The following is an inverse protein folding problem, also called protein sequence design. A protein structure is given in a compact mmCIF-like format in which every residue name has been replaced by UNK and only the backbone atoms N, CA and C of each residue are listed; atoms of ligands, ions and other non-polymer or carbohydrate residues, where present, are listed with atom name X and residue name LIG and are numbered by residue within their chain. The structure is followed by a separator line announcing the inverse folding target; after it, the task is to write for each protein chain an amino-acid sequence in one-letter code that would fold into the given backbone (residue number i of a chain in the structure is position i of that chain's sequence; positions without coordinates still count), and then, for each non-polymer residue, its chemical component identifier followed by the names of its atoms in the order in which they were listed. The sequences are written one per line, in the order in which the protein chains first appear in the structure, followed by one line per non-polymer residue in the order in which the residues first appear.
data_IF_896087953846
#
_entry.id   IF_896087953846
#
_cell.length_a   1.000
_cell.length_b   1.000
_cell.length_c   1.000
_cell.angle_alpha   90.00
_cell.angle_beta   90.00
_cell.angle_gamma   90.00
#
_symmetry.space_group_name_H-M   'P 1'
#
loop_
_entity.id
_entity.type
_entity.pdbx_description
1 polymer ?
#
# COMPACT_ATOMS: atom_id res chain seq x y z
N UNK A 1 10.79 -7.49 25.03
CA UNK A 1 10.74 -8.78 23.95
C UNK A 1 11.13 -7.84 22.37
N UNK A 2 12.09 -7.86 22.32
CA UNK A 2 12.76 -7.26 20.75
C UNK A 2 12.62 -8.60 20.24
N UNK A 3 11.56 -8.47 19.19
CA UNK A 3 11.95 -9.51 18.08
C UNK A 3 12.86 -8.52 16.92
N UNK A 4 14.07 -8.65 16.70
CA UNK A 4 15.01 -8.60 15.71
C UNK A 4 14.59 -8.96 14.58
N UNK A 5 14.20 -8.62 13.80
CA UNK A 5 14.11 -8.89 12.29
C UNK A 5 15.04 -9.25 11.55
N UNK A 6 15.76 -10.53 11.36
CA UNK A 6 16.92 -10.91 10.69
C UNK A 6 16.65 -11.41 9.54
N UNK A 7 16.52 -10.47 8.23
CA UNK A 7 16.59 -11.07 6.89
C UNK A 7 16.93 -12.30 6.44
N UNK A 8 17.63 -12.84 7.36
CA UNK A 8 18.82 -14.16 6.69
C UNK A 8 17.77 -15.12 6.89
N UNK A 9 16.81 -15.46 5.66
CA UNK A 9 16.05 -17.24 5.66
C UNK A 9 14.93 -17.19 5.93
N UNK A 10 13.59 -17.29 5.45
CA UNK A 10 12.32 -17.33 5.57
C UNK A 10 12.36 -18.66 6.08
N UNK A 11 12.05 -19.48 6.85
CA UNK A 11 11.34 -20.96 7.07
C UNK A 11 11.03 -21.38 5.97
N UNK A 12 11.26 -22.73 5.58
CA UNK A 12 11.02 -23.37 4.11
C UNK A 12 9.56 -23.51 4.43
N UNK A 13 8.62 -23.03 4.57
CA UNK A 13 7.06 -22.94 4.18
C UNK A 13 7.58 -23.34 2.51
N UNK A 14 7.08 -24.58 2.00
CA UNK A 14 6.92 -24.43 0.60
C UNK A 14 5.91 -23.90 -0.04
N UNK A 15 6.15 -22.32 -0.16
CA UNK A 15 5.58 -21.63 -0.75
C UNK A 15 5.63 -21.97 -2.39
N UNK A 16 4.45 -21.93 -3.22
CA UNK A 16 4.43 -22.49 -4.86
C UNK A 16 4.04 -21.13 -5.12
N UNK A 17 4.38 -20.88 -6.42
CA UNK A 17 4.09 -20.10 -7.60
C UNK A 17 3.75 -20.71 -8.90
N UNK A 18 2.01 -21.08 -8.54
CA UNK A 18 2.01 -21.58 -10.48
C UNK A 18 0.97 -20.97 -10.91
N UNK A 19 0.74 -20.28 -11.67
CA UNK A 19 -0.21 -19.70 -12.54
C UNK A 19 0.02 -19.71 -14.09
N UNK A 20 -0.99 -20.44 -14.51
CA UNK A 20 -1.22 -20.99 -15.96
C UNK A 20 -1.04 -19.14 -16.79
N UNK A 21 -1.76 -18.69 -16.59
CA UNK A 21 -2.11 -17.28 -17.06
C UNK A 21 -0.50 -16.32 -17.41
N UNK A 22 0.41 -16.73 -16.80
CA UNK A 22 1.78 -15.96 -16.47
C UNK A 22 2.55 -16.92 -17.20
N UNK A 23 2.22 -17.64 -18.47
CA UNK A 23 2.67 -18.38 -19.35
C UNK A 23 2.05 -18.58 -20.57
N UNK A 24 0.65 -18.47 -21.02
CA UNK A 24 0.24 -18.23 -21.90
C UNK A 24 0.77 -17.47 -22.66
N UNK A 25 1.00 -17.37 -24.14
CA UNK A 25 0.98 -16.72 -25.28
C UNK A 25 0.23 -15.21 -25.07
N UNK A 26 0.65 -13.66 -25.69
CA UNK A 26 -0.35 -12.74 -25.33
C UNK A 26 -1.50 -12.93 -25.95
N UNK A 27 -1.43 -13.34 -27.52
CA UNK A 27 -2.50 -13.92 -28.00
C UNK A 27 -3.87 -14.37 -27.39
N UNK A 28 -2.90 -15.56 -26.43
CA UNK A 28 -4.14 -16.70 -25.89
C UNK A 28 -4.89 -15.77 -24.80
N UNK A 29 -4.38 -14.66 -23.88
CA UNK A 29 -4.31 -13.94 -22.96
C UNK A 29 -5.73 -13.03 -23.48
N UNK A 30 -5.24 -12.64 -24.68
CA UNK A 30 -6.50 -10.93 -24.88
C UNK A 30 -7.41 -12.26 -25.86
N UNK A 31 -7.29 -13.20 -26.50
CA UNK A 31 -8.98 -14.12 -26.22
C UNK A 31 -9.38 -14.10 -25.37
N UNK A 32 -9.13 -14.53 -24.23
CA UNK A 32 -9.48 -14.76 -22.77
C UNK A 32 -10.12 -13.87 -22.17
N UNK A 33 -9.54 -12.69 -22.33
CA UNK A 33 -9.99 -11.14 -22.32
C UNK A 33 -11.45 -11.06 -23.06
N UNK A 34 -11.11 -11.00 -24.30
CA UNK A 34 -12.39 -10.73 -25.12
C UNK A 34 -13.44 -11.80 -25.06
N UNK A 35 -13.34 -12.99 -24.69
CA UNK A 35 -14.29 -14.16 -24.79
C UNK A 35 -14.49 -13.79 -22.91
N UNK A 36 -14.15 -13.49 -21.80
CA UNK A 36 -14.38 -12.93 -20.41
C UNK A 36 -15.19 -12.16 -21.11
N UNK A 37 -15.02 -10.62 -21.39
CA UNK A 37 -15.94 -9.50 -21.46
C UNK A 37 -16.89 -9.39 -22.37
N UNK A 38 -16.89 -10.07 -23.40
CA UNK A 38 -17.86 -10.62 -24.16
C UNK A 38 -19.09 -11.34 -23.20
N UNK A 39 -18.30 -12.26 -22.39
CA UNK A 39 -19.26 -13.01 -21.68
C UNK A 39 -20.58 -12.08 -20.71
N UNK A 40 -19.69 -11.35 -20.27
CA UNK A 40 -20.59 -10.16 -19.29
C UNK A 40 -21.21 -9.21 -19.87
N UNK A 41 -20.98 -8.84 -21.22
CA UNK A 41 -21.86 -8.01 -21.85
C UNK A 41 -23.00 -8.48 -22.24
N UNK A 42 -22.73 -10.20 -22.91
CA UNK A 42 -24.47 -10.56 -23.29
C UNK A 42 -25.09 -10.96 -22.04
N UNK A 43 -24.54 -11.01 -20.73
CA UNK A 43 -25.21 -11.31 -19.42
C UNK A 43 -25.75 -10.12 -18.64
N UNK A 44 -25.34 -8.70 -19.22
CA UNK A 44 -25.53 -7.52 -18.58
C UNK A 44 -26.98 -7.07 -20.06
N UNK A 45 -26.61 -7.77 -21.35
CA UNK A 45 -27.60 -7.23 -22.07
C UNK A 45 -29.18 -8.45 -21.76
N UNK A 46 -28.81 -9.35 -21.78
CA UNK A 46 -30.14 -10.33 -21.13
C UNK A 46 -30.62 -10.05 -19.59
N UNK A 47 -29.86 -9.47 -18.96
CA UNK A 47 -30.61 -8.72 -17.36
C UNK A 47 -31.63 -7.43 -17.79
N UNK A 48 -30.91 -6.62 -18.71
CA UNK A 48 -31.57 -5.08 -19.13
C UNK A 48 -32.58 -5.39 -20.21
N UNK A 49 -32.74 -7.02 -20.85
CA UNK A 49 -33.76 -6.85 -21.67
C UNK A 49 -35.17 -7.80 -20.65
N UNK A 50 -34.80 -8.42 -19.49
CA UNK A 50 -35.21 -9.29 -18.73
C UNK A 50 -36.26 -8.18 -17.98
N UNK A 51 -35.32 -7.41 -17.78
CA UNK A 51 -35.85 -5.78 -17.05
C UNK A 51 -37.19 -4.88 -17.29
N UNK A 52 -36.91 -5.12 -19.01
CA UNK A 52 -37.82 -4.25 -19.96
C UNK A 52 -39.32 -5.37 -20.00
N UNK A 53 -39.14 -6.44 -19.76
CA UNK A 53 -40.10 -7.20 -20.28
C UNK A 53 -41.31 -7.24 -19.52
N UNK A 54 -42.77 -7.43 -20.18
CA UNK A 54 -44.12 -6.78 -19.48
C UNK A 54 -44.42 -8.55 -18.33
N UNK A 55 -43.85 -9.07 -18.28
CA UNK A 55 -43.41 -10.35 -17.62
C UNK A 55 -43.43 -9.45 -16.09
N UNK A 56 -44.52 -9.80 -14.93
CA UNK A 56 -43.88 -9.20 -13.09
C UNK A 56 -42.56 -10.07 -12.81
N UNK A 57 -42.92 -11.50 -13.11
CA UNK A 57 -41.57 -12.46 -12.48
C UNK A 57 -40.42 -12.33 -13.54
N UNK A 58 -40.41 -11.88 -14.57
CA UNK A 58 -38.98 -11.88 -15.48
C UNK A 58 -38.31 -10.67 -15.02
N UNK A 59 -38.61 -9.55 -14.32
CA UNK A 59 -38.51 -8.28 -13.67
C UNK A 59 -37.64 -8.57 -12.72
N UNK A 60 -38.03 -9.34 -11.32
CA UNK A 60 -37.56 -9.60 -10.39
C UNK A 60 -36.07 -10.37 -10.89
N UNK A 61 -36.32 -11.54 -11.81
CA UNK A 61 -34.89 -12.47 -12.18
C UNK A 61 -34.08 -11.49 -12.67
N UNK A 62 -34.20 -10.40 -13.69
CA UNK A 62 -33.33 -9.12 -14.23
C UNK A 62 -32.67 -7.92 -13.40
N UNK A 63 -33.58 -8.19 -12.31
CA UNK A 63 -33.28 -6.97 -11.40
C UNK A 63 -32.16 -7.45 -10.41
N UNK A 64 -31.88 -9.05 -9.85
CA UNK A 64 -31.35 -9.89 -9.32
C UNK A 64 -30.04 -10.44 -10.28
N UNK A 65 -30.27 -10.22 -11.53
CA UNK A 65 -28.90 -10.65 -11.78
C UNK A 65 -28.43 -9.16 -12.11
N UNK A 66 -29.01 -7.92 -12.86
CA UNK A 66 -28.05 -6.29 -12.29
C UNK A 66 -27.50 -6.15 -11.33
N UNK A 67 -28.42 -7.04 -9.92
CA UNK A 67 -27.56 -6.75 -8.57
C UNK A 67 -25.88 -7.60 -8.58
N UNK A 68 -26.29 -9.16 -9.02
CA UNK A 68 -25.05 -10.02 -9.37
C UNK A 68 -24.16 -9.78 -9.76
N UNK A 69 -23.81 -8.96 -10.98
CA UNK A 69 -23.53 -8.20 -12.08
C UNK A 69 -22.29 -6.86 -11.34
N UNK A 70 -23.51 -6.10 -10.72
CA UNK A 70 -22.99 -5.13 -9.80
C UNK A 70 -22.13 -5.34 -8.37
N UNK A 71 -22.43 -6.77 -7.84
CA UNK A 71 -21.11 -7.13 -6.69
C UNK A 71 -20.24 -7.82 -7.69
N UNK A 72 -20.64 -8.70 -8.68
CA UNK A 72 -19.42 -8.81 -9.47
C UNK A 72 -18.69 -8.17 -9.95
N UNK A 73 -18.79 -7.11 -10.34
CA UNK A 73 -17.90 -5.88 -10.62
C UNK A 73 -16.92 -4.90 -9.32
N UNK A 74 -17.76 -4.89 -8.35
CA UNK A 74 -17.11 -4.84 -7.12
C UNK A 74 -16.06 -5.49 -6.23
N UNK A 75 -16.69 -6.75 -6.55
CA UNK A 75 -15.46 -7.73 -6.10
C UNK A 75 -14.43 -8.36 -7.80
N UNK A 76 -14.35 -7.67 -8.58
CA UNK A 76 -13.70 -7.91 -10.06
C UNK A 76 -12.08 -7.87 -9.68
N UNK A 77 -11.96 -6.68 -8.80
CA UNK A 77 -10.66 -6.42 -8.46
C UNK A 77 -9.97 -7.26 -7.11
N UNK A 78 -10.63 -7.80 -6.24
CA UNK A 78 -10.21 -8.94 -5.16
C UNK A 78 -9.40 -9.91 -6.07
N UNK A 79 -8.56 -10.40 -4.87
CA UNK A 79 -7.63 -11.70 -4.40
C UNK A 79 -8.66 -12.82 -4.78
N UNK A 80 -8.50 -14.31 -5.04
CA UNK A 80 -9.26 -15.25 -5.11
C UNK A 80 -9.22 -15.45 -3.35
N UNK A 81 -8.10 -15.45 -2.60
CA UNK A 81 -7.89 -15.95 -1.57
C UNK A 81 -7.17 -14.28 -0.64
N UNK A 82 -7.43 -14.52 0.73
CA UNK A 82 -6.96 -13.64 1.46
C UNK A 82 -5.47 -14.19 2.24
N UNK A 83 -4.26 -13.35 1.99
CA UNK A 83 -2.97 -13.75 2.64
C UNK A 83 -3.06 -14.24 3.73
N UNK A 84 -3.83 -13.67 5.18
CA UNK A 84 -4.35 -14.44 5.88
C UNK A 84 -4.59 -15.97 6.06
N UNK A 85 -5.52 -16.08 5.11
CA UNK A 85 -5.75 -17.73 4.88
C UNK A 85 -4.18 -18.66 4.06
N UNK A 86 -3.23 -17.70 3.39
CA UNK A 86 -2.08 -18.23 2.66
C UNK A 86 -1.53 -19.07 3.71
N UNK A 87 -1.36 -17.67 4.98
CA UNK A 87 -0.56 -18.35 6.33
C UNK A 87 -1.00 -19.51 7.21
N UNK A 88 -2.40 -19.46 7.04
CA UNK A 88 -3.09 -20.37 8.28
C UNK A 88 -3.30 -21.74 7.33
N UNK A 89 -2.49 -22.10 6.28
CA UNK A 89 -2.40 -23.48 5.19
C UNK A 89 -3.96 -23.91 4.21
N UNK A 90 -4.88 -23.21 4.46
CA UNK A 90 -6.08 -22.78 3.72
C UNK A 90 -6.31 -22.68 2.14
N UNK A 91 -4.75 -22.50 2.02
CA UNK A 91 -4.71 -22.02 0.59
C UNK A 91 -4.56 -23.14 -0.35
N UNK A 92 -4.87 -23.91 -1.66
CA UNK A 92 -4.36 -24.78 -2.16
C UNK A 92 -3.19 -24.80 -2.83
N UNK A 93 -2.74 -25.51 -1.93
CA UNK A 93 -0.89 -26.15 -2.80
C UNK A 93 -0.05 -24.86 -1.85
N UNK A 94 -0.48 -24.69 -1.51
CA UNK A 94 0.14 -22.71 -0.73
C UNK A 94 0.49 -22.29 -1.76
N UNK A 95 -0.53 -21.57 -3.14
CA UNK A 95 -0.27 -20.93 -4.28
C UNK A 95 -0.21 -19.45 -3.56
N UNK A 96 0.97 -18.69 -3.68
CA UNK A 96 1.17 -17.35 -3.36
C UNK A 96 0.41 -16.94 -4.62
N UNK A 97 0.19 -17.26 -5.51
CA UNK A 97 -0.04 -16.71 -7.10
C UNK A 97 -1.80 -15.79 -6.89
N UNK A 98 -2.30 -16.63 -6.21
CA UNK A 98 -4.10 -16.93 -5.70
C UNK A 98 -4.25 -16.03 -4.80
N UNK A 99 -3.11 -15.07 -4.22
CA UNK A 99 -3.22 -14.11 -3.26
C UNK A 99 -3.19 -12.77 -3.46
N UNK A 100 -2.71 -12.73 -4.79
CA UNK A 100 -2.59 -11.96 -5.78
C UNK A 100 -3.40 -10.81 -5.92
N UNK A 101 -3.59 -9.44 -5.71
CA UNK A 101 -4.48 -8.64 -6.47
C UNK A 101 -4.68 -8.59 -7.78
N UNK A 102 -5.86 -8.44 -8.67
CA UNK A 102 -5.62 -8.50 -10.04
C UNK A 102 -4.58 -7.35 -11.17
N UNK A 103 -4.94 -6.39 -10.16
CA UNK A 103 -3.87 -5.51 -10.81
C UNK A 103 -2.47 -5.35 -10.37
N UNK A 104 -2.00 -6.17 -9.44
CA UNK A 104 -0.76 -6.86 -9.27
C UNK A 104 0.01 -7.81 -9.83
N UNK A 105 -1.02 -8.70 -10.74
CA UNK A 105 -0.90 -9.89 -11.57
C UNK A 105 -1.18 -8.98 -12.62
N UNK A 106 -1.72 -8.02 -13.13
CA UNK A 106 -1.65 -7.34 -14.38
C UNK A 106 -0.07 -6.98 -15.05
N UNK A 107 0.34 -6.23 -13.60
CA UNK A 107 1.52 -5.07 -13.80
C UNK A 107 2.89 -6.58 -13.86
N UNK A 108 2.57 -7.29 -12.56
CA UNK A 108 3.60 -8.72 -13.08
C UNK A 108 3.75 -9.24 -14.50
N UNK A 109 2.71 -9.74 -15.12
CA UNK A 109 2.00 -9.78 -16.44
C UNK A 109 2.80 -9.11 -17.61
N UNK A 110 2.66 -7.82 -17.59
CA UNK A 110 3.25 -6.87 -18.45
C UNK A 110 4.58 -6.59 -18.28
N UNK A 111 5.27 -6.74 -17.23
CA UNK A 111 6.52 -6.83 -17.10
C UNK A 111 7.48 -7.61 -17.56
N UNK A 112 6.93 -9.06 -17.49
CA UNK A 112 7.25 -10.31 -17.81
C UNK A 112 7.15 -10.28 -19.54
N UNK A 113 5.80 -9.78 -19.80
CA UNK A 113 5.70 -9.64 -21.35
C UNK A 113 6.70 -8.81 -21.94
N UNK A 114 6.93 -7.34 -21.57
CA UNK A 114 7.79 -6.76 -22.05
C UNK A 114 9.33 -7.10 -22.02
N UNK A 115 9.65 -7.61 -21.16
CA UNK A 115 11.46 -8.32 -20.49
C UNK A 115 11.72 -9.36 -21.91
N UNK A 116 10.43 -10.32 -22.17
CA UNK A 116 10.35 -11.47 -22.59
C UNK A 116 11.05 -10.79 -24.33
N UNK A 117 10.04 -9.66 -24.94
CA UNK A 117 10.64 -8.98 -26.24
C UNK A 117 11.40 -8.37 -26.48
N UNK A 118 11.67 -7.51 -25.37
CA UNK A 118 12.58 -6.07 -25.42
C UNK A 118 13.87 -6.75 -24.46
N UNK A 119 14.20 -7.93 -24.15
CA UNK A 119 15.27 -8.37 -24.13
C UNK A 119 15.96 -7.43 -22.03
N UNK A 120 15.25 -6.94 -22.34
CA UNK A 120 15.72 -5.43 -20.90
C UNK A 120 15.12 -6.39 -19.41
N UNK A 121 15.55 -5.71 -18.35
CA UNK A 121 15.70 -6.45 -17.15
C UNK A 121 14.29 -6.91 -16.29
N UNK A 122 13.87 -7.54 -16.37
CA UNK A 122 12.42 -7.81 -15.92
C UNK A 122 11.97 -6.75 -14.64
N UNK A 123 12.82 -6.51 -13.12
CA UNK A 123 12.73 -5.74 -12.24
C UNK A 123 12.68 -4.52 -12.74
N UNK A 124 13.41 -3.78 -13.57
CA UNK A 124 13.62 -2.65 -13.92
C UNK A 124 12.63 -2.04 -14.09
N UNK A 125 11.46 -2.92 -15.39
CA UNK A 125 10.75 -2.72 -16.13
C UNK A 125 9.01 -2.95 -14.41
N UNK A 126 9.50 -3.78 -14.27
CA UNK A 126 8.76 -3.74 -12.76
C UNK A 126 8.35 -2.48 -11.59
N UNK A 127 9.61 -2.14 -11.53
CA UNK A 127 9.54 -1.00 -10.92
C UNK A 127 8.69 0.13 -11.66
N UNK A 128 9.55 -0.02 -13.00
CA UNK A 128 8.54 1.36 -14.19
C UNK A 128 7.37 1.43 -13.97
N UNK A 129 6.90 0.07 -13.97
CA UNK A 129 5.15 -0.10 -13.88
C UNK A 129 4.09 0.29 -12.70
N UNK A 130 5.15 -0.28 -11.46
CA UNK A 130 4.61 -0.09 -9.88
C UNK A 130 4.82 1.77 -10.04
N UNK A 131 5.79 1.77 -10.40
CA UNK A 131 5.78 3.96 -10.13
C UNK A 131 4.95 4.45 -10.90
N UNK A 132 3.96 4.05 -11.42
CA UNK A 132 2.75 4.41 -12.41
C UNK A 132 1.59 4.55 -11.98
N UNK A 133 1.64 3.69 -10.26
CA UNK A 133 0.79 3.51 -9.07
C UNK A 133 0.54 4.93 -8.35
N UNK A 134 -0.71 5.73 -8.79
CA UNK A 134 -0.77 6.92 -7.17
C UNK A 134 -0.08 6.41 -6.05
N UNK A 135 -0.31 5.53 -5.56
CA UNK A 135 -0.01 5.01 -4.18
C UNK A 135 1.70 5.40 -3.94
N UNK A 136 1.93 4.21 -5.10
CA UNK A 136 3.94 4.42 -5.18
C UNK A 136 4.43 5.63 -5.18
N UNK A 137 3.72 6.49 -6.11
CA UNK A 137 4.42 8.32 -6.66
C UNK A 137 4.09 8.53 -5.27
N UNK A 138 3.08 8.67 -4.71
CA UNK A 138 3.04 9.14 -3.42
C UNK A 138 3.96 8.91 -2.25
N UNK A 139 4.11 7.80 -2.20
CA UNK A 139 5.06 7.38 -1.36
C UNK A 139 6.37 7.85 -1.78
N UNK A 140 6.83 7.76 -2.71
CA UNK A 140 7.83 8.71 -3.40
C UNK A 140 8.50 9.90 -3.30
N UNK A 141 6.84 10.92 -3.58
CA UNK A 141 6.73 12.21 -3.47
C UNK A 141 7.20 12.46 -1.92
N UNK A 142 6.54 11.24 -0.77
CA UNK A 142 7.11 11.96 0.78
C UNK A 142 8.39 11.41 1.08
N UNK A 143 8.88 10.61 0.51
CA UNK A 143 10.57 10.45 0.59
C UNK A 143 11.50 11.44 -0.26
N UNK A 144 10.83 12.77 -0.84
CA UNK A 144 11.16 14.34 -1.89
C UNK A 144 12.03 13.57 -2.80
N UNK A 145 10.99 12.47 -3.08
CA UNK A 145 12.14 11.68 -4.61
C UNK A 145 11.01 12.64 -5.90
N UNK A 146 11.52 13.09 -6.48
CA UNK A 146 10.92 13.82 -7.51
C UNK A 146 11.08 12.20 -8.57
N UNK A 147 9.62 11.84 -8.72
CA UNK A 147 8.90 11.04 -9.62
C UNK A 147 9.36 10.67 -10.82
N UNK A 148 9.05 12.28 -11.52
CA UNK A 148 9.55 12.41 -13.03
C UNK A 148 11.32 12.10 -13.14
N UNK A 149 12.11 12.71 -12.69
CA UNK A 149 13.46 12.54 -12.44
C UNK A 149 13.83 11.04 -12.64
N UNK A 150 12.87 10.59 -10.89
CA UNK A 150 13.37 8.69 -11.00
C UNK A 150 12.88 8.11 -11.91
N UNK A 151 11.73 8.02 -12.88
CA UNK A 151 11.51 7.37 -14.27
C UNK A 151 12.55 7.97 -15.56
N UNK A 152 13.16 8.97 -15.49
CA UNK A 152 13.77 9.35 -16.79
C UNK A 152 15.28 8.37 -16.15
N UNK A 153 15.54 8.41 -15.02
CA UNK A 153 17.03 7.46 -14.66
C UNK A 153 16.44 6.31 -14.61
N UNK A 154 15.18 5.63 -14.44
CA UNK A 154 15.17 4.06 -14.74
C UNK A 154 15.20 3.91 -15.78
N UNK A 155 14.23 4.94 -16.65
CA UNK A 155 14.32 4.39 -18.09
C UNK A 155 15.86 4.80 -18.91
N UNK A 156 16.36 5.05 -18.39
CA UNK A 156 18.08 5.32 -18.68
C UNK A 156 18.90 3.87 -18.63
N UNK A 157 18.28 3.27 -17.49
CA UNK A 157 19.08 2.10 -16.93
C UNK A 157 17.88 1.15 -17.63
N UNK A 158 17.32 1.12 -18.14
CA UNK A 158 16.44 0.47 -18.98
C UNK A 158 17.01 -0.16 -20.35
N UNK A 159 17.35 1.03 -20.62
CA UNK A 159 17.98 1.45 -22.51
C UNK A 159 19.64 0.63 -22.12
N UNK A 160 20.03 0.54 -21.56
CA UNK A 160 21.51 -0.04 -21.15
C UNK A 160 21.35 -1.64 -21.28
N UNK A 161 20.94 -2.14 -20.59
CA UNK A 161 19.73 -3.30 -20.58
C UNK A 161 19.45 -4.46 -21.61
N UNK A 162 18.77 -3.02 -22.26
CA UNK A 162 18.40 -3.62 -23.95
C UNK A 162 19.57 -4.98 -24.70
N UNK A 163 18.81 -6.12 -24.95
CA UNK A 163 19.87 -7.28 -25.63
C UNK A 163 20.71 -8.07 -24.43
N UNK A 164 21.19 -7.44 -23.56
CA UNK A 164 21.81 -8.30 -22.61
C UNK A 164 21.59 -10.00 -22.08
N UNK A 165 20.47 -9.61 -21.33
CA UNK A 165 19.82 -10.83 -20.62
C UNK A 165 18.39 -11.62 -21.17
N UNK A 166 19.29 -12.65 -22.41
CA UNK A 166 17.90 -13.74 -22.63
C UNK A 166 18.41 -14.90 -21.11
N UNK A 167 17.59 -14.15 -20.62
CA UNK A 167 16.81 -15.14 -18.81
C UNK A 167 15.98 -16.33 -20.09
N UNK A 168 16.52 -17.94 -19.16
CA UNK A 168 15.40 -19.20 -19.28
C UNK A 168 14.20 -18.71 -18.95
N UNK A 169 13.15 -19.61 -19.36
CA UNK A 169 11.98 -19.54 -18.23
C UNK A 169 11.49 -19.70 -17.51
N UNK A 170 12.58 -21.02 -17.15
CA UNK A 170 12.54 -21.24 -15.80
C UNK A 170 13.34 -20.37 -14.74
N UNK A 171 14.35 -19.53 -15.09
CA UNK A 171 14.94 -18.20 -14.23
C UNK A 171 13.84 -17.56 -13.82
N UNK A 172 12.97 -16.97 -15.13
CA UNK A 172 11.64 -16.07 -14.85
C UNK A 172 11.06 -16.52 -13.84
N UNK A 173 10.71 -17.91 -13.78
CA UNK A 173 9.54 -18.66 -12.91
C UNK A 173 10.54 -18.76 -11.53
N UNK A 174 11.54 -18.82 -11.37
CA UNK A 174 11.91 -18.73 -9.99
C UNK A 174 12.08 -17.01 -9.45
N UNK A 175 12.74 -16.70 -9.81
CA UNK A 175 12.27 -14.89 -9.68
C UNK A 175 11.19 -14.51 -9.34
N UNK A 176 10.16 -14.86 -10.07
CA UNK A 176 8.87 -14.20 -9.95
C UNK A 176 8.37 -14.71 -8.17
N UNK A 177 8.88 -16.34 -8.52
CA UNK A 177 8.22 -16.57 -6.70
C UNK A 177 9.13 -16.03 -6.28
N UNK A 178 10.22 -15.88 -5.95
CA UNK A 178 10.93 -15.38 -4.83
C UNK A 178 10.29 -13.75 -4.91
N UNK A 179 10.23 -13.23 -5.41
CA UNK A 179 9.29 -11.75 -5.13
C UNK A 179 7.64 -11.86 -4.97
N UNK A 180 6.89 -13.06 -5.20
CA UNK A 180 6.05 -12.73 -4.82
C UNK A 180 5.70 -13.83 -3.29
N UNK A 181 6.80 -14.42 -2.90
CA UNK A 181 6.99 -14.84 -1.66
C UNK A 181 7.30 -13.76 -1.01
N UNK A 182 8.21 -12.81 -0.79
CA UNK A 182 8.30 -11.81 -0.26
C UNK A 182 7.52 -10.56 -0.30
N UNK A 183 6.52 -10.41 -1.09
CA UNK A 183 5.25 -9.75 -0.98
C UNK A 183 4.18 -10.31 -0.14
N UNK A 184 4.16 -11.59 -0.08
CA UNK A 184 3.58 -11.90 0.96
C UNK A 184 3.72 -12.00 2.19
N UNK A 185 4.72 -11.98 2.28
CA UNK A 185 5.31 -12.18 4.21
C UNK A 185 5.22 -10.26 4.39
N UNK A 186 5.29 -9.18 3.28
CA UNK A 186 5.51 -7.66 3.44
C UNK A 186 4.01 -7.37 3.42
N UNK A 187 2.88 -8.12 2.91
CA UNK A 187 1.64 -7.92 2.78
C UNK A 187 1.03 -8.51 4.46
N UNK A 188 1.58 -9.73 4.74
CA UNK A 188 1.28 -10.05 6.18
C UNK A 188 1.68 -9.14 7.59
N UNK A 189 2.92 -8.64 7.20
CA UNK A 189 3.52 -7.45 8.51
C UNK A 189 2.40 -6.28 8.18
N UNK A 190 2.30 -6.06 7.01
CA UNK A 190 1.04 -4.74 6.71
C UNK A 190 -0.12 -4.79 7.14
N UNK A 191 -0.78 -6.35 7.61
CA UNK A 191 -1.96 -6.77 8.29
C UNK A 191 -2.70 -6.86 6.89
N UNK A 192 -2.70 -6.67 5.27
CA UNK A 192 -3.46 -6.39 4.13
C UNK A 192 -3.86 -7.69 3.75
N UNK A 193 -5.45 -7.37 3.49
CA UNK A 193 -5.85 -8.44 3.48
C UNK A 193 -6.04 -9.22 1.92
N UNK A 194 -4.68 -8.83 0.98
CA UNK A 194 -4.41 -9.17 -0.41
C UNK A 194 -2.92 -8.39 -0.70
N UNK A 195 -2.31 -9.39 -1.51
CA UNK A 195 -0.62 -8.68 -2.55
C UNK A 195 -0.78 -7.41 -3.45
N UNK A 196 -0.70 -6.08 -3.05
CA UNK A 196 -1.10 -5.39 -3.78
C UNK A 196 0.30 -4.95 -4.63
N UNK A 197 0.17 -3.92 -5.44
CA UNK A 197 1.53 -3.48 -6.27
C UNK A 197 2.39 -3.01 -5.33
N UNK A 198 2.02 -2.24 -4.06
CA UNK A 198 2.65 -1.75 -3.36
C UNK A 198 3.63 -2.60 -2.63
N UNK A 199 2.84 -3.51 -2.41
CA UNK A 199 3.83 -5.08 -1.38
C UNK A 199 4.84 -5.51 -2.09
N UNK A 200 4.55 -5.63 -3.73
CA UNK A 200 5.34 -6.12 -4.58
C UNK A 200 6.18 -5.03 -4.58
N UNK A 201 6.22 -3.51 -4.52
CA UNK A 201 7.32 -2.63 -4.73
C UNK A 201 8.30 -2.83 -3.64
N UNK A 202 7.63 -2.86 -2.59
CA UNK A 202 8.32 -3.21 -1.40
C UNK A 202 9.24 -4.68 -1.41
N UNK A 203 8.68 -5.83 -2.33
CA UNK A 203 9.42 -7.05 -2.22
C UNK A 203 10.39 -6.87 -3.50
N UNK A 204 10.32 -5.89 -4.52
CA UNK A 204 11.50 -5.50 -5.37
C UNK A 204 12.76 -4.96 -4.46
N UNK A 205 12.29 -4.27 -3.81
CA UNK A 205 13.32 -3.47 -2.95
C UNK A 205 14.54 -4.56 -2.08
N UNK A 206 13.43 -5.21 -1.27
CA UNK A 206 13.68 -6.32 -0.52
C UNK A 206 14.81 -7.14 -1.19
N UNK A 207 14.49 -7.66 -2.23
CA UNK A 207 15.21 -8.67 -2.97
C UNK A 207 16.67 -8.25 -3.77
N UNK A 208 16.67 -6.53 -3.41
CA UNK A 208 18.27 -5.81 -3.31
C UNK A 208 19.05 -6.43 -4.34
N UNK A 209 18.15 -6.63 -5.87
CA UNK A 209 18.53 -6.35 -6.45
C UNK A 209 19.97 -5.80 -7.27
N UNK A 210 20.86 -5.48 -7.97
CA UNK A 210 21.89 -4.51 -7.77
C UNK A 210 21.59 -3.05 -8.73
N UNK A 211 21.19 -3.44 -9.98
CA UNK A 211 20.69 -2.59 -10.69
C UNK A 211 19.14 -1.56 -10.11
N UNK A 212 18.87 -2.20 -9.17
CA UNK A 212 17.55 -1.57 -8.83
C UNK A 212 18.00 -0.54 -7.31
N UNK A 213 19.15 -1.65 -7.01
CA UNK A 213 19.51 -0.75 -5.46
C UNK A 213 20.57 0.61 -5.94
N UNK A 214 20.90 0.33 -7.01
CA UNK A 214 21.98 1.59 -7.56
C UNK A 214 21.20 2.83 -7.69
N UNK A 215 20.08 2.66 -8.27
CA UNK A 215 19.14 3.64 -8.77
C UNK A 215 18.46 3.90 -6.95
N UNK A 216 18.02 2.94 -6.34
CA UNK A 216 17.74 3.66 -4.93
C UNK A 216 18.46 4.71 -4.11
N UNK A 217 20.08 3.91 -4.16
CA UNK A 217 21.26 4.86 -3.57
C UNK A 217 21.51 6.14 -4.21
N UNK A 218 21.31 6.15 -5.68
CA UNK A 218 21.41 8.09 -6.13
C UNK A 218 20.40 8.68 -5.50
N UNK A 219 19.08 8.24 -4.93
CA UNK A 219 18.12 8.80 -4.54
C UNK A 219 18.19 8.64 -2.75
N UNK A 220 19.34 7.93 -2.47
CA UNK A 220 19.47 7.81 -1.01
C UNK A 220 17.96 7.24 -0.59
N UNK A 221 17.23 6.89 -0.51
CA UNK A 221 16.48 5.94 -0.60
C UNK A 221 16.37 4.44 0.40
N UNK A 222 16.40 3.91 1.78
CA UNK A 222 16.48 2.61 1.91
C UNK A 222 14.73 1.98 1.67
N UNK A 223 15.28 0.50 1.96
CA UNK A 223 14.01 -0.59 1.98
C UNK A 223 12.87 0.12 2.91
N UNK A 224 13.59 0.57 4.11
CA UNK A 224 12.86 0.79 5.22
C UNK A 224 12.21 2.02 5.14
N UNK A 225 12.56 3.34 4.23
CA UNK A 225 11.91 4.00 4.18
C UNK A 225 10.99 4.04 3.14
N UNK A 226 11.24 3.69 2.18
CA UNK A 226 9.66 2.93 1.06
C UNK A 226 9.04 2.14 2.24
N UNK A 227 9.40 1.13 2.83
CA UNK A 227 7.97 0.14 3.43
C UNK A 227 7.46 1.73 4.19
N UNK A 228 8.47 2.34 5.11
CA UNK A 228 7.54 3.14 6.16
C UNK A 228 6.73 4.41 5.50
N UNK A 229 7.34 4.56 3.87
CA UNK A 229 6.28 5.34 3.76
C UNK A 229 4.92 5.17 2.58
N UNK A 230 5.03 3.49 2.34
CA UNK A 230 3.63 3.02 1.59
C UNK A 230 2.76 2.79 2.75
N UNK A 231 3.30 2.01 3.93
CA UNK A 231 2.30 2.18 5.17
C UNK A 231 1.70 3.29 5.15
N UNK A 232 2.70 4.43 5.60
CA UNK A 232 1.83 6.35 5.71
C UNK A 232 0.70 6.04 4.62
N UNK A 233 1.01 5.94 3.46
CA UNK A 233 0.58 6.38 2.10
C UNK A 233 -0.96 5.96 2.22
N UNK A 234 -0.77 4.77 2.11
CA UNK A 234 -2.15 3.74 2.74
C UNK A 234 -2.72 4.39 3.95
N UNK A 235 -1.93 4.42 5.03
CA UNK A 235 -3.06 4.79 6.74
C UNK A 235 -3.48 6.38 6.17
N UNK A 236 -2.82 7.38 5.52
CA UNK A 236 -3.03 8.08 5.34
C UNK A 236 -4.67 8.72 4.42
N UNK A 237 -5.01 7.66 3.71
CA UNK A 237 -6.03 7.11 2.70
C UNK A 237 -7.28 6.22 3.94
N UNK A 238 -6.42 5.44 4.43
CA UNK A 238 -7.14 4.36 4.66
C UNK A 238 -7.89 3.95 5.37
N UNK A 239 -8.75 4.71 5.49
CA UNK A 239 -10.29 4.11 6.12
C UNK A 239 -11.17 5.64 5.59
N UNK A 240 -11.67 5.34 4.44
CA UNK A 240 -12.88 5.75 3.88
C UNK A 240 -13.68 4.25 4.30
N UNK A 241 -14.53 5.29 5.19
CA UNK A 241 -15.86 4.15 5.58
C UNK A 241 -16.32 3.10 4.90
N UNK A 242 -16.33 2.37 4.62
CA UNK A 242 -16.89 1.19 3.92
C UNK A 242 -17.38 0.74 5.25
N UNK A 243 -18.89 1.74 5.95
CA UNK A 243 -19.69 0.62 6.36
C UNK A 243 -20.60 2.32 6.43
N UNK A 244 -22.05 2.56 5.61
CA UNK A 244 -23.16 3.46 5.96
C UNK A 244 -23.57 2.99 7.56
N UNK A 245 -23.89 3.65 8.74
CA UNK A 245 -24.10 3.72 9.56
C UNK A 245 -25.69 4.02 9.67
N UNK A 246 -26.41 3.18 8.79
CA UNK A 246 -27.59 2.94 8.28
C UNK A 246 -28.18 1.21 8.60
N UNK A 247 -27.77 0.63 9.47
CA UNK A 247 -28.77 0.01 9.72
C UNK A 247 -28.61 0.08 11.78
N UNK A 248 -29.76 0.55 11.89
CA UNK A 248 -30.17 0.06 13.58
C UNK A 248 -29.59 1.31 14.19
N UNK A 249 -30.83 2.76 14.23
CA UNK A 249 -30.46 3.85 15.29
C UNK A 249 -30.52 3.03 17.04
N UNK A 250 -29.34 3.70 17.44
CA UNK A 250 -29.99 4.17 18.83
C UNK A 250 -28.76 5.39 19.12
N UNK A 251 -29.15 6.85 19.81
CA UNK A 251 -28.24 8.04 20.09
C UNK A 251 -27.67 7.53 20.42
N UNK A 252 -26.02 7.50 20.18
CA UNK A 252 -25.02 7.66 21.07
C UNK A 252 -24.83 9.17 20.16
N UNK A 253 -24.48 10.44 21.14
CA UNK A 253 -23.77 11.26 20.23
C UNK A 253 -22.58 10.94 20.06
N UNK A 254 -22.20 11.16 18.39
CA UNK A 254 -20.99 10.81 17.94
C UNK A 254 -20.07 11.86 18.60
N UNK A 255 -19.12 10.93 19.29
CA UNK A 255 -17.89 12.19 19.48
C UNK A 255 -17.62 12.82 18.62
N UNK A 256 -17.87 14.07 18.35
CA UNK A 256 -16.56 14.65 16.60
C UNK A 256 -15.54 14.39 17.21
N UNK A 257 -14.88 13.21 16.62
CA UNK A 257 -13.97 12.75 16.24
C UNK A 257 -13.61 14.21 15.33
N UNK A 258 -12.59 15.29 15.81
CA UNK A 258 -12.00 16.32 14.73
C UNK A 258 -11.64 15.78 14.12
N UNK A 259 -11.97 16.38 12.60
CA UNK A 259 -11.34 16.28 11.15
C UNK A 259 -10.11 16.06 11.35
N UNK A 260 -9.98 14.73 11.29
CA UNK A 260 -8.18 14.24 10.90
C UNK A 260 -7.70 15.13 9.90
N UNK A 261 -6.82 16.62 10.45
CA UNK A 261 -5.91 17.38 9.52
C UNK A 261 -4.96 16.39 9.59
N UNK A 262 -4.58 16.05 8.44
CA UNK A 262 -3.20 15.07 8.21
C UNK A 262 -2.27 15.63 8.92
N UNK A 263 -0.99 14.93 9.95
CA UNK A 263 0.07 15.64 10.25
C UNK A 263 0.69 16.21 9.39
N UNK A 264 1.74 17.03 10.05
CA UNK A 264 2.16 17.84 9.39
C UNK A 264 3.68 16.89 9.29
N UNK A 265 3.79 16.20 10.87
CA UNK A 265 4.84 15.34 10.55
C UNK A 265 5.02 14.05 9.90
N UNK A 266 3.01 13.77 9.80
CA UNK A 266 3.00 12.63 8.78
C UNK A 266 2.86 12.73 7.43
N UNK A 267 3.12 14.22 6.62
CA UNK A 267 3.78 14.41 5.65
C UNK A 267 5.36 14.49 5.25
N UNK A 268 6.05 15.17 6.72
CA UNK A 268 7.48 14.97 6.38
C UNK A 268 8.34 13.35 6.47
N UNK A 269 9.69 13.26 6.01
CA UNK A 269 10.28 11.71 5.64
C UNK A 269 10.17 11.01 7.37
N UNK A 270 10.26 9.85 7.23
CA UNK A 270 10.05 9.08 8.10
C UNK A 270 11.68 9.06 8.95
N UNK A 271 12.01 9.40 10.00
CA UNK A 271 13.03 9.66 10.98
C UNK A 271 13.37 8.30 11.94
N UNK A 272 13.39 6.99 11.06
CA UNK A 272 13.53 6.19 11.94
C UNK A 272 14.48 6.34 13.44
N UNK A 273 15.68 6.92 13.17
CA UNK A 273 16.63 7.14 14.33
C UNK A 273 16.17 8.15 15.15
N UNK A 274 15.60 9.11 15.21
CA UNK A 274 15.01 10.09 16.15
C UNK A 274 13.82 9.17 16.93
N UNK A 275 13.08 8.88 16.32
CA UNK A 275 12.00 7.79 16.79
C UNK A 275 11.97 7.35 17.98
N UNK A 276 13.63 6.24 17.67
CA UNK A 276 13.81 5.44 18.97
C UNK A 276 14.40 6.25 20.40
N UNK A 277 14.45 7.38 20.72
CA UNK A 277 15.08 8.27 22.02
C UNK A 277 14.49 9.72 21.94
N UNK A 278 13.08 9.99 20.65
CA UNK A 278 12.00 10.86 21.24
C UNK A 278 10.69 10.16 21.29
N UNK A 279 9.87 11.16 21.71
CA UNK A 279 8.19 10.98 21.84
C UNK A 279 7.86 11.98 21.43
N UNK A 280 6.84 11.59 20.11
CA UNK A 280 5.98 12.82 19.49
C UNK A 280 4.83 13.25 20.58
N UNK A 281 5.02 13.96 21.33
CA UNK A 281 3.74 14.63 21.99
C UNK A 281 2.55 15.00 21.21
N UNK A 282 2.28 15.29 19.76
CA UNK A 282 1.31 15.70 19.17
C UNK A 282 0.84 14.47 18.79
N UNK A 283 1.03 13.32 18.60
CA UNK A 283 0.54 11.97 18.19
C UNK A 283 -0.05 11.53 19.87
N UNK A 284 0.60 11.72 20.87
CA UNK A 284 0.05 11.39 22.10
C UNK A 284 -1.11 12.38 22.44
N UNK A 285 -1.34 13.48 22.26
CA UNK A 285 -2.31 14.46 22.42
C UNK A 285 -3.53 13.96 21.34
N UNK A 286 -3.34 13.21 20.40
CA UNK A 286 -4.00 12.75 19.22
C UNK A 286 -4.69 11.31 19.78
N UNK A 287 -3.85 10.83 20.00
CA UNK A 287 -4.70 9.54 20.96
C UNK A 287 -5.50 9.66 22.36
N UNK A 288 -5.86 11.27 22.40
CA UNK A 288 -6.67 11.53 23.83
C UNK A 288 -5.75 11.09 24.98
N UNK A 289 -4.69 10.79 25.26
CA UNK A 289 -4.08 10.22 26.38
C UNK A 289 -2.52 11.58 26.60
N UNK A 290 -2.85 12.61 26.44
CA UNK A 290 -2.09 14.02 26.51
C UNK A 290 -2.99 14.84 27.91
N UNK A 291 -1.99 14.94 29.18
CA UNK A 291 -2.36 15.60 29.84
C UNK A 291 -3.41 17.03 29.84
N UNK A 292 -4.00 16.97 31.00
CA UNK A 292 -4.88 18.56 31.07
C UNK A 292 -3.88 19.50 32.13
N UNK A 293 -4.14 20.74 31.62
CA UNK A 293 -3.38 21.71 32.04
C UNK A 293 -4.44 22.44 33.27
N UNK A 294 -3.83 22.91 34.71
CA UNK A 294 -4.72 23.06 35.40
C UNK A 294 -3.94 24.39 35.65
N UNK A 295 -4.59 25.68 36.36
CA UNK A 295 -4.04 26.81 37.16
C UNK A 295 -2.52 27.73 36.30
N UNK A 296 -1.63 26.75 35.11
CA UNK A 296 -0.40 27.49 34.65
C UNK A 296 -0.91 28.16 33.63
N UNK A 297 -2.49 28.65 33.55
CA UNK A 297 -2.85 30.16 32.21
C UNK A 297 -1.88 31.09 32.02
N UNK A 298 -1.50 31.90 33.02
CA UNK A 298 0.08 33.01 32.77
C UNK A 298 1.16 32.18 31.99
N UNK A 299 1.72 31.16 32.27
CA UNK A 299 3.01 30.75 32.04
C UNK A 299 2.37 30.51 30.46
N UNK A 300 1.87 29.73 30.41
CA UNK A 300 1.46 29.00 28.63
C UNK A 300 0.91 30.12 28.25
N UNK A 301 0.00 31.48 28.41
CA UNK A 301 0.09 32.37 27.47
C UNK A 301 1.69 32.90 27.57
N UNK A 302 2.47 33.02 28.00
CA UNK A 302 3.54 33.90 27.97
C UNK A 302 4.30 32.86 27.13
N UNK A 303 4.50 31.69 27.69
CA UNK A 303 4.93 30.51 26.50
C UNK A 303 4.24 30.78 25.36
N UNK A 304 3.46 30.66 24.71
CA UNK A 304 2.73 31.01 23.70
C UNK A 304 3.39 32.38 22.25
N UNK A 305 3.29 33.44 23.33
CA UNK A 305 3.59 34.35 22.73
C UNK A 305 5.13 34.82 22.45
N UNK A 306 6.10 34.20 23.06
CA UNK A 306 7.26 34.10 23.22
C UNK A 306 7.41 32.87 21.63
N UNK A 307 6.69 31.98 21.45
CA UNK A 307 7.17 31.41 20.58
C UNK A 307 6.06 31.66 19.21
N UNK A 308 5.26 32.54 19.20
CA UNK A 308 4.33 32.78 18.59
C UNK A 308 5.25 34.53 17.26
N UNK A 309 6.83 34.90 18.42
CA UNK A 309 7.11 35.69 17.57
C UNK A 309 7.85 35.76 16.19
N UNK A 310 7.66 36.90 15.71
CA UNK A 310 9.29 36.74 14.53
C UNK A 310 10.49 36.18 14.63
N UNK A 311 10.92 35.35 14.16
CA UNK A 311 12.81 34.79 14.70
C UNK A 311 12.66 33.19 15.48
N UNK A 312 13.20 32.46 15.22
CA UNK A 312 14.06 31.45 15.85
C UNK A 312 13.95 31.54 17.41
N UNK A 313 12.78 31.50 18.09
CA UNK A 313 12.48 31.44 19.52
C UNK A 313 12.47 30.04 20.27
N UNK A 314 13.49 30.01 21.11
CA UNK A 314 13.34 28.77 22.16
C UNK A 314 12.97 29.45 23.75
N UNK A 315 12.16 28.28 23.62
CA UNK A 315 11.49 28.72 25.39
C UNK A 315 12.29 27.67 26.45
N UNK A 316 12.82 27.76 27.39
CA UNK A 316 13.23 27.31 28.70
C UNK A 316 12.43 27.38 29.83
N UNK A 317 12.24 26.72 30.31
CA UNK A 317 11.15 26.06 31.37
C UNK A 317 12.11 25.86 32.58
N UNK A 318 12.33 26.79 33.73
CA UNK A 318 12.88 27.04 34.94
C UNK A 318 11.91 26.89 36.37
N UNK A 319 12.35 25.48 36.97
CA UNK A 319 11.21 25.30 38.75
C UNK A 319 11.90 23.87 38.88
N UNK A 320 11.26 24.36 40.02
CA UNK A 320 11.77 23.01 40.95
C UNK A 320 10.92 21.36 40.25
N UNK A 321 11.39 20.25 40.41
CA UNK A 321 11.37 18.97 39.80
C UNK A 321 9.88 18.56 40.45
N UNK A 322 8.47 18.55 39.48
CA UNK A 322 7.20 17.54 39.65
C UNK A 322 6.23 19.00 39.82
N UNK A 323 6.54 20.45 39.19
CA UNK A 323 5.79 21.80 39.00
C UNK A 323 5.28 20.93 38.07
N UNK A 324 4.91 19.94 37.39
CA UNK A 324 4.29 19.72 35.84
C UNK A 324 4.55 20.47 34.83
N UNK A 325 5.80 20.62 34.69
CA UNK A 325 6.53 21.37 33.22
C UNK A 325 6.44 20.62 31.67
N UNK A 326 6.20 19.72 32.17
CA UNK A 326 6.24 18.68 31.29
C UNK A 326 4.13 18.57 30.68
N UNK A 327 3.33 18.70 31.69
CA UNK A 327 2.29 19.00 31.40
C UNK A 327 1.98 20.19 30.25
N UNK A 328 2.83 21.27 31.32
CA UNK A 328 2.82 22.80 29.92
C UNK A 328 3.30 22.24 28.32
N UNK A 329 4.11 21.10 28.21
CA UNK A 329 4.48 20.92 27.08
C UNK A 329 3.55 20.15 25.74
N UNK A 330 2.93 19.08 26.94
CA UNK A 330 2.01 18.58 26.23
C UNK A 330 0.53 18.72 26.09
N UNK A 331 0.41 19.91 26.74
CA UNK A 331 -0.77 20.57 26.83
C UNK A 331 -0.60 21.92 25.53
N UNK A 332 0.41 22.03 25.32
CA UNK A 332 0.95 22.93 23.57
C UNK A 332 0.48 22.08 22.51
N UNK A 333 1.00 20.81 22.69
CA UNK A 333 0.70 19.65 21.65
C UNK A 333 -0.82 19.12 21.61
N UNK A 334 -1.58 19.72 22.39
CA UNK A 334 -3.18 19.55 22.63
C UNK A 334 -4.13 20.00 21.69
#
# INVERSE_FOLDING_TARGET
MSSKFSPHQPNQTNFSFHRRILWMSPFSRSLVRVISYSFVIVILGVAVALLISSAPGLNWVGAFLVLTIGDYLIHFRSAHYKVSQLFSGRVPQNNVALCLNREALSTLTLALERAALTGENFHLILVSLLTEKDSVARALERLEVNVKEFKNKLAEEIEKTVGKEKISREEFKELTRKLAIAAAYISKFHLEEEIGGESLFCAVTLVNIPQVKRILDLFSVSFDDINAAIVFAKFAFGRKSELPAVTGGFALKKARVRSHRVNRTFTSRPTPFLNRFSVDLTDLARAGTAGFLIGHEKEYERMIDILAGEGKHSVLLVGEPGIGKETMISHLAF
#
